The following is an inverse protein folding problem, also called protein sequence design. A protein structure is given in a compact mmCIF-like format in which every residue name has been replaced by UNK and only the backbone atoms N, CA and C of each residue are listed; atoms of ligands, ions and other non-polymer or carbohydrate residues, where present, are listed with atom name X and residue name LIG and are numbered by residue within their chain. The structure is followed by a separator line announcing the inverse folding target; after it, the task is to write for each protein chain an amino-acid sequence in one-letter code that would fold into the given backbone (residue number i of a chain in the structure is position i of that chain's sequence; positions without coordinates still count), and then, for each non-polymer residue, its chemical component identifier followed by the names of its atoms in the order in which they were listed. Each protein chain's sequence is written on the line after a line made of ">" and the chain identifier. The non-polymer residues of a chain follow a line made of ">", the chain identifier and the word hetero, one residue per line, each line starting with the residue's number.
data_IF_388182727227
#
_entry.id   IF_388182727227
#
_cell.length_a   1.000
_cell.length_b   1.000
_cell.length_c   1.000
_cell.angle_alpha   90.00
_cell.angle_beta   90.00
_cell.angle_gamma   90.00
#
_symmetry.space_group_name_H-M   'P 1'
#
loop_
_entity.id
_entity.type
_entity.pdbx_description
1 polymer ?
#
# COMPACT_ATOMS: atom_id res chain seq x y z
N UNK A 1 1.02 27.74 -24.43
CA UNK A 1 0.47 27.86 -23.08
C UNK A 1 1.64 27.56 -21.99
N UNK A 2 1.79 28.70 -21.13
CA UNK A 2 2.79 28.36 -20.15
C UNK A 2 2.46 27.45 -19.55
N UNK A 3 3.19 26.19 -18.97
CA UNK A 3 3.15 25.62 -17.88
C UNK A 3 4.38 25.28 -17.06
N UNK A 4 4.17 25.23 -15.78
CA UNK A 4 5.47 24.80 -14.47
C UNK A 4 4.77 23.67 -14.60
N UNK A 5 6.31 22.83 -13.57
CA UNK A 5 6.27 21.31 -13.81
C UNK A 5 6.89 21.44 -12.50
N UNK A 6 5.93 20.70 -11.32
CA UNK A 6 6.32 20.69 -9.75
C UNK A 6 6.95 19.41 -9.52
N UNK A 7 8.02 18.76 -9.63
CA UNK A 7 8.69 17.49 -9.75
C UNK A 7 8.66 17.64 -7.87
N UNK A 8 8.26 16.38 -7.41
CA UNK A 8 8.14 16.11 -5.57
C UNK A 8 8.85 14.91 -5.30
N UNK A 9 9.34 14.51 -4.41
CA UNK A 9 9.33 12.97 -3.60
C UNK A 9 8.81 13.17 -2.48
N UNK A 10 8.37 12.49 -1.81
CA UNK A 10 7.34 12.30 -1.07
C UNK A 10 6.97 11.04 -0.08
N UNK A 11 6.82 11.11 0.81
CA UNK A 11 6.29 9.35 1.66
C UNK A 11 4.37 9.95 1.67
N UNK A 12 4.09 8.48 1.49
CA UNK A 12 2.70 8.77 1.44
C UNK A 12 2.31 7.52 2.95
N UNK A 13 1.76 8.72 3.67
CA UNK A 13 1.75 7.91 5.47
C UNK A 13 0.17 7.17 5.09
N UNK A 14 -0.14 6.32 6.56
CA UNK A 14 -1.21 5.42 5.89
C UNK A 14 -2.43 6.60 6.42
N UNK A 15 -3.22 6.49 5.49
CA UNK A 15 -4.22 7.90 5.60
C UNK A 15 -4.41 8.24 4.43
N UNK A 16 -3.47 8.63 3.63
CA UNK A 16 -2.94 8.97 2.50
C UNK A 16 -3.16 10.47 2.65
N UNK A 17 -2.24 11.20 3.28
CA UNK A 17 -1.60 12.04 3.47
C UNK A 17 -0.24 12.29 2.70
N UNK A 18 -0.03 13.03 1.83
CA UNK A 18 1.35 13.36 1.39
C UNK A 18 2.60 14.00 2.03
N UNK A 19 3.66 13.70 2.64
CA UNK A 19 4.37 14.13 3.51
C UNK A 19 5.45 14.48 2.33
N UNK A 20 5.82 15.56 1.71
CA UNK A 20 6.84 15.90 1.11
C UNK A 20 8.04 16.52 1.15
N UNK A 21 9.17 15.71 0.78
CA UNK A 21 10.57 15.37 1.38
C UNK A 21 11.17 16.68 0.84
N UNK A 22 10.95 16.43 -0.80
CA UNK A 22 11.74 17.50 -1.68
C UNK A 22 10.76 18.19 -3.13
N UNK A 23 10.78 19.36 -2.82
CA UNK A 23 10.01 19.85 -4.14
C UNK A 23 10.56 20.92 -5.07
N UNK A 24 10.95 20.73 -6.18
CA UNK A 24 11.34 21.61 -7.10
C UNK A 24 10.45 22.18 -8.01
N UNK A 25 10.63 23.39 -8.56
CA UNK A 25 9.59 24.17 -9.75
C UNK A 25 10.52 24.20 -11.28
N UNK A 26 9.97 23.77 -12.52
CA UNK A 26 10.59 23.58 -13.52
C UNK A 26 10.13 24.39 -14.56
N UNK A 27 10.62 24.91 -15.65
CA UNK A 27 10.10 25.42 -16.80
C UNK A 27 9.92 24.34 -17.89
N UNK A 28 10.71 23.19 -17.85
CA UNK A 28 10.13 22.26 -18.52
C UNK A 28 9.68 20.36 -18.20
N UNK A 29 9.43 19.18 -18.76
CA UNK A 29 9.04 18.39 -17.86
C UNK A 29 10.11 17.55 -18.17
N UNK A 30 11.33 17.58 -18.60
CA UNK A 30 12.69 16.97 -19.17
C UNK A 30 13.72 17.64 -18.00
N UNK A 31 13.29 18.79 -17.62
CA UNK A 31 14.15 19.48 -16.47
C UNK A 31 13.75 18.80 -15.13
N UNK A 32 12.29 18.67 -14.89
CA UNK A 32 11.76 18.06 -13.79
C UNK A 32 12.17 16.39 -13.98
N UNK A 33 12.43 15.38 -14.54
CA UNK A 33 12.27 14.37 -15.04
C UNK A 33 13.56 14.12 -14.87
N UNK A 34 14.82 14.75 -15.33
CA UNK A 34 15.70 15.16 -14.45
C UNK A 34 16.41 15.23 -13.33
N UNK A 35 15.68 15.75 -12.77
CA UNK A 35 15.48 16.23 -11.48
C UNK A 35 15.42 14.58 -10.48
N UNK A 36 13.97 13.95 -10.86
CA UNK A 36 13.25 13.11 -10.11
C UNK A 36 14.03 11.75 -10.21
N UNK A 37 14.88 11.50 -11.79
CA UNK A 37 16.18 10.74 -11.44
C UNK A 37 17.47 10.90 -10.96
N UNK A 38 17.95 12.20 -10.18
CA UNK A 38 19.01 12.13 -9.70
C UNK A 38 18.23 12.38 -8.24
N UNK A 39 17.35 12.18 -7.58
CA UNK A 39 16.64 12.54 -6.05
C UNK A 39 16.62 11.14 -6.15
N UNK A 40 16.18 9.98 -7.15
CA UNK A 40 15.40 8.65 -7.15
C UNK A 40 17.33 7.96 -6.73
N UNK A 41 17.99 8.38 -7.61
CA UNK A 41 19.24 7.19 -7.32
C UNK A 41 19.92 7.62 -5.90
N UNK A 42 19.72 8.53 -5.32
CA UNK A 42 19.64 8.71 -3.70
C UNK A 42 19.21 6.90 -2.76
N UNK A 43 19.61 6.05 -2.45
CA UNK A 43 19.58 4.69 -1.81
C UNK A 43 18.28 4.21 -0.91
N UNK A 44 17.32 5.86 -0.65
CA UNK A 44 16.15 5.72 0.07
C UNK A 44 15.06 5.11 -0.33
N UNK A 45 15.19 3.25 -0.21
CA UNK A 45 13.79 2.94 -0.76
C UNK A 45 12.15 2.76 -0.43
N UNK A 46 12.23 3.68 0.08
CA UNK A 46 10.75 4.54 0.89
C UNK A 46 10.07 5.76 0.09
N UNK A 47 11.03 5.93 -1.18
CA UNK A 47 9.90 7.69 -1.31
C UNK A 47 9.12 7.24 -2.31
N UNK A 48 8.17 8.10 -2.99
CA UNK A 48 7.63 7.93 -4.14
C UNK A 48 8.19 9.27 -5.11
N UNK A 49 8.15 9.05 -6.49
CA UNK A 49 8.41 10.42 -6.97
C UNK A 49 7.17 11.07 -7.91
N UNK A 50 6.95 12.18 -8.03
CA UNK A 50 6.19 12.80 -8.77
C UNK A 50 6.29 14.14 -9.64
N UNK A 51 5.68 14.21 -10.92
CA UNK A 51 5.71 15.44 -11.63
C UNK A 51 4.47 15.86 -11.96
N UNK A 52 4.07 17.20 -11.39
CA UNK A 52 2.31 17.60 -11.33
C UNK A 52 2.71 18.98 -12.57
N UNK A 53 1.81 18.89 -13.60
CA UNK A 53 2.14 20.23 -14.83
C UNK A 53 0.95 21.22 -14.22
N UNK A 54 1.39 22.57 -14.39
CA UNK A 54 0.20 23.31 -13.65
C UNK A 54 0.39 24.41 -14.85
N UNK A 55 -0.81 24.67 -15.59
CA UNK A 55 -0.88 25.58 -16.10
C UNK A 55 -0.84 27.37 -15.49
N UNK A 56 -0.14 28.18 -15.91
CA UNK A 56 0.88 29.56 -15.28
C UNK A 56 -0.26 31.00 -15.25
N UNK A 57 -0.99 30.53 -15.82
CA UNK A 57 -2.51 31.57 -16.07
C UNK A 57 -3.38 31.20 -14.52
N UNK A 58 -3.48 32.79 -14.42
CA UNK A 58 -4.64 33.23 -13.12
C UNK A 58 -5.98 32.67 -13.33
N UNK A 59 -6.21 32.47 -14.94
CA UNK A 59 -7.86 31.91 -14.90
C UNK A 59 -8.01 30.42 -15.36
N UNK A 60 -6.74 29.76 -15.07
CA UNK A 60 -6.81 28.36 -15.49
C UNK A 60 -7.13 27.65 -13.82
N UNK A 61 -8.28 26.58 -13.96
CA UNK A 61 -9.01 25.86 -12.94
C UNK A 61 -7.82 24.72 -12.98
N UNK A 62 -8.26 24.55 -11.51
CA UNK A 62 -7.27 23.78 -10.58
C UNK A 62 -7.32 22.47 -11.20
N UNK A 63 -8.32 22.20 -12.32
CA UNK A 63 -8.39 20.81 -12.97
C UNK A 63 -7.69 19.93 -13.97
N UNK A 64 -6.85 21.44 -15.22
CA UNK A 64 -6.00 21.37 -16.02
C UNK A 64 -4.66 20.46 -15.98
N UNK A 65 -4.18 20.12 -14.51
CA UNK A 65 -2.89 19.26 -13.83
C UNK A 65 -3.09 18.08 -14.67
N UNK A 66 -1.74 17.69 -15.11
CA UNK A 66 -1.30 16.08 -15.46
C UNK A 66 -0.41 15.75 -14.06
N UNK A 67 -0.52 14.70 -13.97
CA UNK A 67 0.45 13.87 -13.27
C UNK A 67 1.08 12.85 -13.59
N UNK A 68 2.99 12.70 -13.11
CA UNK A 68 3.13 11.63 -14.04
C UNK A 68 3.73 11.06 -12.08
N UNK A 69 3.69 9.72 -12.57
CA UNK A 69 4.16 9.08 -10.98
C UNK A 69 5.18 8.38 -11.26
N UNK A 70 6.60 8.42 -10.73
CA UNK A 70 7.68 7.49 -11.18
C UNK A 70 7.96 6.42 -9.90
N UNK A 71 8.33 4.98 -10.44
CA UNK A 71 8.83 4.31 -9.76
C UNK A 71 10.38 4.90 -8.89
N UNK A 72 11.12 3.90 -7.88
CA UNK A 72 12.04 4.23 -7.21
C UNK A 72 13.50 4.12 -8.41
N UNK A 73 13.25 3.91 -9.17
CA UNK A 73 14.78 4.09 -10.22
C UNK A 73 14.32 5.28 -11.25
N UNK A 74 13.32 5.95 -10.75
CA UNK A 74 13.12 7.17 -12.17
C UNK A 74 12.09 7.01 -13.20
N UNK A 75 11.66 5.38 -13.57
CA UNK A 75 10.71 4.92 -14.35
C UNK A 75 9.81 5.32 -14.47
N UNK A 76 8.41 5.87 -15.27
CA UNK A 76 7.64 6.74 -15.74
C UNK A 76 6.50 5.04 -15.19
N UNK A 77 5.61 5.26 -14.20
CA UNK A 77 4.48 4.70 -13.65
C UNK A 77 3.27 4.64 -14.51
N UNK A 78 3.06 6.05 -13.99
CA UNK A 78 1.60 6.72 -14.46
C UNK A 78 1.73 7.71 -14.85
N UNK A 79 0.85 8.09 -16.16
CA UNK A 79 0.64 9.22 -16.81
C UNK A 79 -1.08 9.70 -17.04
N UNK A 80 -1.23 10.16 -15.98
CA UNK A 80 -2.69 11.06 -16.20
C UNK A 80 -2.37 12.41 -17.41
N UNK A 81 -3.05 12.11 -18.41
CA UNK A 81 -3.15 13.35 -19.34
C UNK A 81 -4.25 14.32 -18.34
N UNK A 82 -3.80 15.59 -19.30
CA UNK A 82 -4.71 16.60 -18.84
C UNK A 82 -6.19 16.28 -18.71
N UNK A 83 -7.29 16.37 -17.58
CA UNK A 83 -8.67 16.16 -17.19
C UNK A 83 -9.14 14.91 -16.64
N UNK A 84 -9.69 14.95 -15.78
CA UNK A 84 -10.48 13.42 -15.55
C UNK A 84 -10.96 12.49 -16.37
N UNK A 85 -10.03 11.55 -16.61
CA UNK A 85 -9.99 10.25 -16.65
C UNK A 85 -10.43 9.73 -15.28
N UNK A 86 -12.04 9.47 -15.28
CA UNK A 86 -12.33 8.76 -14.02
C UNK A 86 -11.31 7.09 -14.14
N UNK A 87 -10.64 6.96 -13.35
CA UNK A 87 -10.39 5.23 -13.62
C UNK A 87 -11.48 4.59 -14.22
N UNK A 88 -11.64 4.48 -15.42
CA UNK A 88 -11.63 3.28 -15.42
C UNK A 88 -10.76 2.01 -14.86
N UNK A 89 -10.76 1.72 -13.51
CA UNK A 89 -10.35 0.39 -13.08
C UNK A 89 -10.91 -0.66 -13.92
N UNK A 90 -9.84 -0.50 -15.42
CA UNK A 90 -10.47 -2.02 -15.72
C UNK A 90 -10.19 -3.03 -15.23
N UNK A 91 -11.13 -3.57 -14.92
CA UNK A 91 -10.91 -4.85 -13.99
C UNK A 91 -10.80 -5.70 -15.08
N UNK A 92 -9.83 -6.05 -15.19
CA UNK A 92 -9.30 -7.20 -16.22
C UNK A 92 -10.05 -8.56 -15.33
N UNK A 93 -10.34 -9.43 -16.79
CA UNK A 93 -10.87 -10.43 -16.05
C UNK A 93 -10.19 -11.78 -16.18
N UNK A 94 -9.41 -11.21 -14.42
CA UNK A 94 -8.59 -12.24 -13.71
C UNK A 94 -9.07 -13.19 -13.07
N UNK A 95 -9.04 -14.32 -13.86
CA UNK A 95 -8.75 -15.69 -13.14
C UNK A 95 -7.53 -15.91 -12.29
N UNK A 96 -8.08 -15.77 -10.70
CA UNK A 96 -6.78 -15.83 -9.72
C UNK A 96 -6.97 -17.24 -9.20
N UNK A 97 -5.47 -17.67 -9.48
CA UNK A 97 -4.92 -18.67 -8.66
C UNK A 97 -3.54 -18.76 -7.58
N UNK A 98 -4.56 -17.66 -6.57
CA UNK A 98 -3.34 -17.21 -6.00
C UNK A 98 -2.73 -18.62 -5.30
N UNK A 99 -0.79 -18.22 -4.71
CA UNK A 99 -0.04 -18.98 -4.04
C UNK A 99 -0.24 -18.87 -2.86
N UNK A 100 -0.80 -18.01 -1.97
CA UNK A 100 -1.36 -18.20 -0.66
C UNK A 100 -2.87 -18.57 -0.23
N UNK A 101 -3.09 -18.96 0.75
CA UNK A 101 -4.28 -19.55 1.52
C UNK A 101 -4.64 -19.04 3.03
N UNK A 102 -5.79 -19.07 3.29
CA UNK A 102 -6.26 -18.05 4.65
C UNK A 102 -5.75 -18.91 5.41
N UNK A 103 -4.79 -18.38 6.36
CA UNK A 103 -4.33 -18.66 7.64
C UNK A 103 -2.59 -18.40 7.41
N UNK A 104 -2.20 -18.55 6.13
CA UNK A 104 -0.75 -18.20 5.99
C UNK A 104 -0.19 -17.28 6.87
N UNK A 105 1.22 -17.30 7.44
CA UNK A 105 1.96 -16.38 8.00
C UNK A 105 2.89 -16.22 6.92
N UNK A 106 2.85 -14.73 6.37
CA UNK A 106 3.28 -14.22 5.96
C UNK A 106 4.47 -12.96 5.91
N UNK A 107 5.13 -12.59 5.30
CA UNK A 107 6.27 -11.46 5.27
C UNK A 107 5.77 -10.36 4.67
N UNK A 108 5.29 -9.51 4.73
CA UNK A 108 4.72 -7.87 3.77
C UNK A 108 5.69 -7.70 3.71
N UNK A 109 6.43 -7.41 2.46
CA UNK A 109 7.35 -6.29 1.84
C UNK A 109 6.32 -4.37 1.93
N UNK A 110 7.23 -3.84 2.49
CA UNK A 110 6.71 -2.66 2.44
C UNK A 110 6.69 -2.03 0.61
N UNK A 111 5.18 -1.71 0.55
CA UNK A 111 5.02 -1.66 -1.15
C UNK A 111 4.50 -0.40 -1.17
N UNK A 112 5.27 0.80 -1.19
CA UNK A 112 4.92 2.29 -1.28
C UNK A 112 3.96 2.82 -2.43
N UNK A 113 4.00 2.19 -3.45
CA UNK A 113 2.99 2.22 -4.98
C UNK A 113 2.02 1.44 -5.03
N UNK A 114 1.07 0.65 -4.08
CA UNK A 114 0.16 0.46 -3.45
C UNK A 114 -0.55 1.35 -2.42
N UNK A 115 -1.15 1.58 -2.68
CA UNK A 115 -2.65 2.59 -1.65
C UNK A 115 -3.01 1.73 -0.83
N UNK A 116 -3.05 0.81 -0.65
CA UNK A 116 -3.35 -0.20 0.41
C UNK A 116 -2.26 -0.86 0.91
N UNK A 117 -1.21 -1.45 0.68
CA UNK A 117 -0.27 -1.95 1.44
C UNK A 117 0.61 -1.13 2.65
N UNK A 118 1.46 -1.62 3.57
CA UNK A 118 2.48 -0.80 4.14
C UNK A 118 3.29 -0.07 3.57
N UNK A 119 3.40 1.21 3.81
CA UNK A 119 4.12 2.18 3.35
C UNK A 119 5.22 2.08 3.61
N UNK A 120 5.80 2.08 4.70
CA UNK A 120 7.42 2.29 5.35
C UNK A 120 8.00 1.36 5.63
N UNK A 121 6.79 0.34 6.27
CA UNK A 121 7.65 -1.48 7.11
C UNK A 121 7.32 -2.37 6.69
N UNK A 122 8.22 -3.11 6.46
CA UNK A 122 7.91 -4.62 6.61
C UNK A 122 7.38 -4.97 7.77
N UNK A 123 6.25 -6.29 7.77
CA UNK A 123 5.58 -6.37 8.56
C UNK A 123 4.77 -8.16 8.71
N UNK A 124 5.06 -8.55 9.56
CA UNK A 124 4.40 -9.97 9.47
C UNK A 124 3.26 -9.92 9.61
N UNK A 125 2.31 -10.99 8.99
CA UNK A 125 0.68 -10.74 9.21
C UNK A 125 0.41 -11.77 8.61
N UNK A 126 -1.13 -12.38 8.85
CA UNK A 126 -1.74 -13.66 8.43
C UNK A 126 -2.67 -13.40 7.59
N UNK A 127 -2.98 -14.39 6.27
CA UNK A 127 -3.38 -13.86 5.41
C UNK A 127 -5.22 -14.18 5.93
N UNK A 128 -6.06 -13.13 5.75
CA UNK A 128 -7.30 -13.43 6.53
C UNK A 128 -8.12 -13.67 5.16
N UNK A 129 -7.76 -12.87 4.06
CA UNK A 129 -8.99 -13.45 2.85
C UNK A 129 -8.06 -13.95 1.48
N UNK A 130 -8.40 -14.42 0.84
CA UNK A 130 -7.68 -14.72 -0.70
C UNK A 130 -8.60 -13.90 -1.77
N UNK A 131 -8.33 -13.19 -2.87
CA UNK A 131 -8.80 -12.53 -4.12
C UNK A 131 -9.38 -13.80 -4.56
N UNK A 132 -10.31 -12.98 -5.25
CA UNK A 132 -11.48 -14.18 -5.92
C UNK A 132 -11.96 -13.03 -6.85
N UNK A 133 -12.25 -14.01 -8.13
CA UNK A 133 -12.41 -13.70 -9.55
C UNK A 133 -13.50 -12.78 -9.89
N UNK A 134 -13.49 -11.66 -10.47
CA UNK A 134 -14.14 -10.95 -10.54
C UNK A 134 -15.72 -11.50 -11.02
N UNK A 135 -15.93 -12.86 -11.67
CA UNK A 135 -16.75 -13.04 -11.88
C UNK A 135 -17.71 -13.73 -10.89
N UNK A 136 -16.90 -14.51 -9.83
CA UNK A 136 -17.14 -15.03 -8.49
C UNK A 136 -17.53 -14.26 -7.65
N UNK A 137 -17.19 -13.08 -7.69
CA UNK A 137 -17.35 -11.47 -6.65
C UNK A 137 -18.92 -10.99 -7.19
N UNK A 138 -18.85 -11.38 -8.52
CA UNK A 138 -20.35 -10.54 -8.83
C UNK A 138 -21.33 -12.01 -8.51
N UNK A 139 -21.33 -12.86 -8.77
CA UNK A 139 -22.31 -14.02 -8.32
C UNK A 139 -22.41 -14.15 -7.14
N UNK A 140 -21.33 -13.76 -6.17
CA UNK A 140 -21.84 -14.04 -4.63
C UNK A 140 -22.83 -12.44 -4.51
N UNK A 141 -23.07 -11.87 -5.27
CA UNK A 141 -24.15 -10.46 -5.26
C UNK A 141 -23.79 -9.19 -4.86
N UNK A 142 -22.30 -9.06 -4.89
CA UNK A 142 -20.98 -8.12 -4.72
C UNK A 142 -20.97 -6.94 -5.54
N UNK A 143 -21.25 -5.77 -5.58
CA UNK A 143 -20.81 -4.48 -6.75
C UNK A 143 -19.34 -4.83 -7.06
N UNK A 144 -19.45 -4.47 -8.39
CA UNK A 144 -18.14 -4.66 -9.59
C UNK A 144 -17.55 -3.13 -8.94
N UNK A 145 -18.00 -1.95 -8.55
CA UNK A 145 -17.16 -1.00 -7.56
C UNK A 145 -16.02 -1.44 -6.62
N UNK A 146 -17.18 -2.32 -5.99
CA UNK A 146 -15.96 -2.82 -4.51
C UNK A 146 -15.49 -4.02 -4.71
N UNK A 147 -14.97 -4.40 -6.07
CA UNK A 147 -14.06 -5.53 -6.50
C UNK A 147 -12.86 -5.28 -6.02
N UNK A 148 -12.26 -6.14 -5.30
CA UNK A 148 -10.36 -5.93 -5.06
C UNK A 148 -9.83 -7.44 -5.20
N UNK A 149 -9.06 -6.99 -6.00
CA UNK A 149 -8.60 -8.04 -6.36
C UNK A 149 -7.01 -8.78 -5.63
N UNK A 150 -6.98 -8.21 -4.29
CA UNK A 150 -5.85 -8.59 -3.67
C UNK A 150 -5.86 -9.25 -2.21
N UNK A 151 -5.10 -9.66 -1.37
CA UNK A 151 -5.53 -10.54 -0.10
C UNK A 151 -5.50 -9.28 0.96
N UNK A 152 -6.12 -10.14 1.61
CA UNK A 152 -6.10 -9.26 3.12
C UNK A 152 -5.45 -10.03 4.24
N UNK A 153 -4.82 -9.47 4.55
CA UNK A 153 -3.68 -9.76 5.71
C UNK A 153 -3.99 -9.03 7.02
N UNK A 154 -4.12 -9.46 7.90
CA UNK A 154 -3.85 -8.98 9.24
C UNK A 154 -3.20 -9.11 10.24
N UNK A 155 -2.60 -8.34 10.73
CA UNK A 155 -0.86 -7.83 10.93
C UNK A 155 -1.54 -7.00 12.55
N UNK A 156 -0.23 -6.80 13.34
CA UNK A 156 -0.16 -5.73 14.05
C UNK A 156 0.60 -4.48 13.38
N UNK A 157 -0.12 -3.14 13.73
CA UNK A 157 0.15 -1.75 13.17
C UNK A 157 0.10 -1.27 14.22
N UNK A 158 1.03 -0.29 14.42
CA UNK A 158 1.41 0.90 15.37
C UNK A 158 1.15 0.56 17.15
N UNK A 159 0.99 -0.67 17.35
CA UNK A 159 0.61 -1.70 18.68
C UNK A 159 -1.13 -2.18 18.79
N UNK A 160 -2.03 -2.21 17.36
CA UNK A 160 -3.02 -2.52 17.46
C UNK A 160 -3.45 -3.50 16.53
N UNK A 161 -4.63 -4.28 16.56
CA UNK A 161 -4.96 -4.81 15.37
C UNK A 161 -5.43 -4.12 13.77
N UNK A 162 -4.38 -4.41 12.66
CA UNK A 162 -4.78 -3.79 11.43
C UNK A 162 -5.06 -4.81 10.34
N UNK A 163 -5.48 -4.48 9.25
CA UNK A 163 -5.35 -5.06 7.97
C UNK A 163 -4.53 -4.32 6.62
N UNK A 164 -4.03 -4.85 6.15
CA UNK A 164 -3.96 -4.08 5.08
C UNK A 164 -4.69 -4.86 3.82
N UNK A 165 -4.82 -4.55 2.12
CA UNK A 165 -4.84 -4.79 1.08
C UNK A 165 -3.53 -5.33 0.11
N UNK A 166 -2.99 -6.39 0.04
CA UNK A 166 -1.74 -6.47 -0.64
C UNK A 166 -1.70 -7.26 -1.84
N UNK A 167 -1.19 -6.95 -3.01
CA UNK A 167 -0.87 -7.77 -4.14
C UNK A 167 -0.13 -9.06 -3.91
N UNK A 168 -0.24 -10.28 -4.65
CA UNK A 168 0.68 -11.29 -4.19
C UNK A 168 2.23 -11.01 -4.52
N UNK A 169 2.33 -10.28 -5.11
CA UNK A 169 3.88 -10.05 -5.36
C UNK A 169 4.36 -9.23 -3.79
N UNK A 170 3.61 -8.23 -3.00
CA UNK A 170 4.23 -8.18 -2.25
C UNK A 170 4.20 -8.80 -1.07
N UNK A 171 4.01 -10.34 -1.23
CA UNK A 171 3.84 -11.05 -0.13
C UNK A 171 4.63 -11.99 -0.01
N UNK A 172 5.37 -12.82 1.25
CA UNK A 172 5.91 -13.87 0.61
C UNK A 172 5.78 -14.94 2.11
N UNK A 173 5.76 -16.04 2.01
CA UNK A 173 5.53 -16.89 3.65
C UNK A 173 6.67 -16.85 4.03
N UNK A 174 6.16 -16.53 5.42
CA UNK A 174 7.30 -16.54 6.69
C UNK A 174 7.52 -17.76 7.48
N UNK A 175 8.50 -18.18 7.70
CA UNK A 175 8.83 -19.94 7.29
C UNK A 175 9.70 -19.53 8.62
N UNK A 176 10.17 -18.36 9.51
CA UNK A 176 11.05 -18.48 10.48
C UNK A 176 9.85 -18.67 11.82
N UNK A 177 10.54 -18.63 13.31
CA UNK A 177 9.98 -18.74 14.54
C UNK A 177 9.82 -17.25 14.36
N UNK A 178 8.52 -17.10 15.01
CA UNK A 178 7.49 -15.86 15.21
C UNK A 178 8.41 -15.46 16.55
N UNK A 179 8.96 -13.84 16.65
CA UNK A 179 9.10 -13.09 17.44
C UNK A 179 8.03 -13.32 19.13
N UNK A 180 8.37 -13.24 20.14
CA UNK A 180 7.58 -13.57 21.34
C UNK A 180 6.66 -12.48 21.48
N UNK A 181 6.45 -11.29 20.95
CA UNK A 181 5.02 -10.21 20.82
C UNK A 181 4.26 -10.76 20.03
N UNK A 182 4.44 -11.22 18.99
CA UNK A 182 3.83 -11.83 17.58
C UNK A 182 3.38 -13.17 17.55
N UNK A 183 3.74 -13.75 18.61
CA UNK A 183 3.25 -15.08 18.56
C UNK A 183 1.65 -15.27 18.69
N UNK A 184 1.29 -14.24 18.84
CA UNK A 184 -0.77 -14.43 19.03
C UNK A 184 -0.61 -14.66 17.56
N UNK A 185 -0.21 -13.93 16.44
CA UNK A 185 -0.31 -14.41 14.86
C UNK A 185 -0.34 -15.65 14.53
N UNK A 186 0.40 -16.78 15.33
CA UNK A 186 -0.24 -18.43 15.29
C UNK A 186 -1.52 -18.66 16.16
N UNK A 187 -2.06 -17.99 16.83
CA UNK A 187 -3.81 -18.10 17.62
C UNK A 187 -4.38 -17.97 16.04
N UNK A 188 -4.49 -16.38 15.74
CA UNK A 188 -5.15 -15.62 14.55
C UNK A 188 -4.66 -16.81 12.97
N UNK A 189 -3.80 -17.39 12.63
CA UNK A 189 -3.72 -18.50 11.91
C UNK A 189 -4.57 -19.52 11.88
N UNK A 190 -4.50 -20.16 13.43
CA UNK A 190 -5.09 -20.74 13.65
C UNK A 190 -6.73 -20.96 13.56
N UNK A 191 -7.30 -19.49 14.11
CA UNK A 191 -8.51 -19.56 14.20
C UNK A 191 -9.06 -19.17 12.47
N UNK A 192 -8.03 -18.68 11.78
CA UNK A 192 -8.18 -18.27 10.35
C UNK A 192 -8.80 -20.04 9.50
N UNK A 193 -7.57 -20.96 9.75
CA UNK A 193 -8.12 -21.95 9.49
C UNK A 193 -8.48 -22.85 9.97
N UNK A 194 -9.26 -22.94 11.06
CA UNK A 194 -10.01 -24.16 11.49
C UNK A 194 -11.57 -23.67 11.93
N UNK A 195 -11.44 -22.08 11.67
CA UNK A 195 -13.07 -21.70 12.31
C UNK A 195 -13.18 -21.65 13.80
N UNK A 196 -11.94 -21.97 14.42
CA UNK A 196 -11.99 -21.88 16.01
C UNK A 196 -12.48 -20.77 16.98
N UNK A 197 -13.13 -19.96 17.78
CA UNK A 197 -13.45 -18.68 18.00
C UNK A 197 -12.37 -18.54 18.73
N UNK A 198 -11.65 -17.45 18.55
CA UNK A 198 -10.60 -17.19 19.52
C UNK A 198 -11.01 -16.76 20.65
N UNK A 199 -10.40 -17.16 22.20
CA UNK A 199 -10.81 -16.29 23.60
C UNK A 199 -10.97 -15.30 23.62
N UNK A 200 -12.42 -15.09 24.31
CA UNK A 200 -13.06 -13.26 24.22
C UNK A 200 -12.12 -12.06 24.75
N UNK A 201 -11.41 -13.13 25.87
CA UNK A 201 -10.33 -12.44 26.77
C UNK A 201 -8.88 -12.12 25.70
N UNK A 202 -8.53 -12.96 25.11
CA UNK A 202 -6.94 -12.56 23.98
C UNK A 202 -7.58 -11.68 23.22
N UNK A 203 -8.97 -11.69 22.27
CA UNK A 203 -9.37 -10.47 21.22
C UNK A 203 -9.58 -9.22 21.80
N UNK A 204 -9.77 -8.93 23.25
CA UNK A 204 -10.16 -7.65 24.37
C UNK A 204 -8.76 -7.27 24.27
N UNK A 205 -7.56 -8.08 24.83
CA UNK A 205 -6.26 -7.70 24.81
C UNK A 205 -5.85 -7.53 23.37
N UNK A 206 -5.85 -8.10 22.42
CA UNK A 206 -5.66 -7.47 21.03
C UNK A 206 -6.16 -6.15 20.46
N UNK A 207 -7.61 -6.05 21.04
CA UNK A 207 -8.35 -4.96 20.52
C UNK A 207 -7.82 -3.42 21.70
N UNK A 208 -7.15 -3.60 22.49
CA UNK A 208 -7.02 -2.63 23.59
C UNK A 208 -5.34 -2.63 23.79
N UNK A 209 -4.60 -3.21 22.58
CA UNK A 209 -3.22 -3.25 22.24
C UNK A 209 -2.62 -3.74 23.71
N UNK A 210 -3.16 -4.22 24.60
CA UNK A 210 -2.00 -4.86 25.87
C UNK A 210 -1.07 -6.04 25.54
N UNK A 211 -1.87 -6.76 25.08
CA UNK A 211 -0.59 -7.58 24.52
C UNK A 211 0.71 -7.02 23.59
N UNK A 212 0.61 -6.08 23.03
CA UNK A 212 1.80 -4.97 22.75
C UNK A 212 2.56 -3.93 23.16
N UNK A 213 1.51 -3.42 23.94
CA UNK A 213 2.24 -2.42 24.52
C UNK A 213 2.85 -2.61 25.76
N UNK A 214 2.51 -3.78 26.16
CA UNK A 214 3.06 -4.08 27.19
C UNK A 214 4.23 -5.02 27.46
N UNK A 215 4.42 -5.80 26.40
CA UNK A 215 5.44 -6.73 26.05
C UNK A 215 6.38 -6.16 25.00
N UNK A 216 6.40 -5.08 24.68
CA UNK A 216 7.14 -4.63 23.57
C UNK A 216 8.82 -3.76 24.15
N UNK A 217 9.51 -4.71 24.97
CA UNK A 217 11.24 -3.58 24.74
C UNK A 217 11.30 -3.17 23.31
N UNK A 218 10.94 -1.82 23.45
CA UNK A 218 11.13 -1.34 22.41
C UNK A 218 12.58 -1.63 21.51
N UNK A 219 13.18 -1.71 20.16
CA UNK A 219 13.79 -2.18 19.21
C UNK A 219 14.90 -0.86 19.55
N UNK A 220 15.59 -1.17 20.03
CA UNK A 220 16.47 -0.03 19.79
C UNK A 220 17.89 -0.19 18.49
N UNK A 221 17.12 0.77 17.44
CA UNK A 221 18.05 0.37 16.32
C UNK A 221 19.02 1.71 16.60
#
# INVERSE_FOLDING_TARGET
>A
MNRIYVARKYVTTEGGAKHYYEEAVFGSYELAHAFIKKISDEEDDFFLSEIVDIPFNDDCSHDEKGLSVFDKNGNLLIKNAIGHAARKDEHESKNYIGKYKIGDIVFLRAYPWNKHSPAHKDTIAVISSVPVSLNKWIGDGNSINNWDNNYVVDCIRDGYMGHYHVEEKGIKLFEDKLPDNLKFLNLLSSHYQTGNVLPEKVFQEIVMGNIFIENVKHFEF
#
